data_IF_640800801313
#
_entry.id   IF_640800801313
#
_cell.length_a   1.000
_cell.length_b   1.000
_cell.length_c   1.000
_cell.angle_alpha   90.00
_cell.angle_beta   90.00
_cell.angle_gamma   90.00
#
_symmetry.space_group_name_H-M   'P 1'
#
loop_
_entity.id
_entity.type
_entity.pdbx_description
1 polymer ?
#
# COMPACT_ATOMS: atom_id res chain seq x y z
N UNK A 1 8.08 -26.06 -14.50
CA UNK A 1 9.08 -24.31 -13.75
C UNK A 1 7.71 -23.94 -13.09
N UNK A 2 8.47 -24.09 -11.56
CA UNK A 2 7.48 -23.60 -10.50
C UNK A 2 7.54 -22.24 -10.41
N UNK A 3 6.32 -21.05 -10.97
CA UNK A 3 6.54 -19.84 -10.12
C UNK A 3 5.90 -19.95 -9.02
N UNK A 4 7.33 -20.28 -8.54
CA UNK A 4 6.68 -19.26 -6.74
C UNK A 4 6.10 -18.09 -6.82
N UNK A 5 4.74 -17.92 -6.64
CA UNK A 5 3.89 -16.75 -6.43
C UNK A 5 4.47 -16.66 -5.30
N UNK A 6 5.54 -15.59 -4.87
CA UNK A 6 5.67 -15.10 -3.48
C UNK A 6 4.20 -14.18 -2.79
N UNK A 7 3.74 -14.99 -2.33
CA UNK A 7 2.05 -13.68 -1.95
C UNK A 7 2.64 -12.55 -1.58
N UNK A 8 2.60 -11.32 -1.66
CA UNK A 8 2.97 -10.04 -1.37
C UNK A 8 2.22 -10.25 -0.14
N UNK A 9 3.06 -9.78 1.09
CA UNK A 9 2.88 -10.18 2.21
C UNK A 9 1.57 -9.19 2.47
N UNK A 10 0.33 -10.27 3.09
CA UNK A 10 -1.09 -9.97 3.27
C UNK A 10 -0.52 -8.59 3.64
N UNK A 11 -1.34 -7.07 3.16
CA UNK A 11 -1.45 -5.85 3.67
C UNK A 11 -2.75 -5.77 4.66
N UNK A 12 -2.80 -5.51 5.66
CA UNK A 12 -3.91 -4.47 6.91
C UNK A 12 -4.31 -3.16 6.07
N UNK A 13 -6.10 -3.17 6.29
CA UNK A 13 -6.32 -1.72 6.14
C UNK A 13 -5.27 -0.46 6.14
N UNK A 14 -4.77 -0.34 7.38
CA UNK A 14 -3.68 0.91 7.99
C UNK A 14 -2.65 0.73 6.59
N UNK A 15 -2.64 -0.78 6.60
CA UNK A 15 -1.59 -0.66 5.59
C UNK A 15 -1.35 -0.25 3.75
N UNK A 16 -2.44 -0.74 3.78
CA UNK A 16 -3.07 -0.30 2.43
C UNK A 16 -3.35 1.00 2.00
N UNK A 17 -4.03 1.90 3.49
CA UNK A 17 -4.09 3.52 3.31
C UNK A 17 -2.89 4.08 3.03
N UNK A 18 -1.78 3.86 4.10
CA UNK A 18 -0.15 4.19 3.98
C UNK A 18 0.25 4.46 2.83
N UNK A 19 0.12 2.84 2.37
CA UNK A 19 0.65 3.19 0.09
C UNK A 19 -0.15 4.05 0.12
N UNK A 20 -1.83 4.38 -0.20
CA UNK A 20 -2.28 5.41 -1.02
C UNK A 20 -1.60 6.72 -0.64
N UNK A 21 -1.55 7.15 0.67
CA UNK A 21 -1.65 7.99 1.18
C UNK A 21 0.11 8.79 1.15
N UNK A 22 1.32 7.50 0.68
CA UNK A 22 2.34 7.71 0.08
C UNK A 22 2.09 7.93 -1.50
N UNK A 23 1.84 7.35 -2.35
CA UNK A 23 1.51 7.46 -3.60
C UNK A 23 0.81 8.72 -4.00
N UNK A 24 -0.18 9.80 -2.70
CA UNK A 24 -0.54 10.40 -3.14
C UNK A 24 0.69 12.07 -2.51
N UNK A 25 1.43 11.79 -2.32
CA UNK A 25 2.67 12.46 -1.50
C UNK A 25 1.68 13.12 0.18
N UNK A 26 0.76 12.67 -0.08
CA UNK A 26 -0.19 13.23 1.33
C UNK A 26 1.09 13.12 2.67
N UNK A 27 2.31 14.21 2.97
CA UNK A 27 2.88 14.17 3.86
C UNK A 27 1.65 14.67 5.36
N UNK A 28 0.86 15.12 5.28
CA UNK A 28 -0.16 15.35 6.31
C UNK A 28 -0.33 14.29 7.28
N UNK A 29 -0.96 13.15 6.27
CA UNK A 29 -1.18 11.77 6.88
C UNK A 29 -0.33 11.24 7.46
N UNK A 30 0.69 10.79 6.43
CA UNK A 30 2.04 10.09 6.46
C UNK A 30 3.08 10.73 8.30
N UNK A 31 3.04 11.97 8.51
CA UNK A 31 3.55 12.56 9.52
C UNK A 31 2.65 11.97 10.77
N UNK A 32 1.61 11.33 10.97
CA UNK A 32 0.90 11.34 12.03
C UNK A 32 1.55 9.88 12.80
N UNK A 33 1.65 10.56 14.18
CA UNK A 33 2.25 9.10 14.90
C UNK A 33 1.82 8.00 14.89
N UNK A 34 0.11 7.69 14.69
CA UNK A 34 -0.71 6.47 14.53
C UNK A 34 -0.35 5.86 13.42
N UNK A 35 0.44 6.53 12.36
CA UNK A 35 1.16 5.41 11.61
C UNK A 35 2.79 4.82 11.43
N UNK A 36 3.31 5.63 12.29
CA UNK A 36 4.46 5.52 12.54
C UNK A 36 4.81 4.10 12.35
N UNK A 37 4.29 2.94 13.06
CA UNK A 37 4.67 1.80 13.28
C UNK A 37 4.31 0.93 11.99
N UNK A 38 3.18 1.68 11.32
CA UNK A 38 2.98 0.85 10.07
C UNK A 38 3.88 1.49 8.60
N UNK A 39 4.25 3.01 9.42
CA UNK A 39 5.37 2.99 7.71
C UNK A 39 6.76 1.89 7.80
N UNK A 40 7.31 1.68 9.22
CA UNK A 40 8.21 1.23 9.49
C UNK A 40 8.14 -0.30 8.64
N UNK A 41 6.97 -1.08 8.90
CA UNK A 41 6.45 -2.06 9.17
C UNK A 41 6.37 -2.42 7.01
N UNK A 42 6.01 -1.59 6.11
CA UNK A 42 5.91 -0.93 5.20
C UNK A 42 7.40 -1.18 4.31
N UNK A 43 8.83 -0.07 5.20
CA UNK A 43 9.42 -0.29 4.57
C UNK A 43 10.68 -1.72 4.97
N UNK A 44 10.06 -2.27 6.17
CA UNK A 44 11.08 -3.60 6.44
C UNK A 44 10.23 -4.40 5.12
N UNK A 45 8.94 -4.70 4.70
CA UNK A 45 8.74 -5.30 3.34
C UNK A 45 8.97 -4.96 2.16
N UNK A 46 10.07 -4.07 2.23
CA UNK A 46 10.59 -2.91 1.12
C UNK A 46 9.68 -2.89 -0.25
N UNK A 47 8.47 -2.10 0.57
CA UNK A 47 7.24 -1.83 -0.29
C UNK A 47 6.82 -0.25 -0.46
N UNK A 48 7.72 0.89 0.76
CA UNK A 48 8.32 2.21 0.51
C UNK A 48 9.62 2.02 1.44
N UNK A 49 10.35 3.42 0.79
CA UNK A 49 11.38 4.03 1.38
C UNK A 49 11.44 5.31 1.48
N UNK A 50 12.28 6.08 2.63
CA UNK A 50 12.65 6.97 2.67
C UNK A 50 13.50 7.46 2.00
N UNK A 51 13.41 8.59 1.65
CA UNK A 51 14.58 9.71 1.11
C UNK A 51 15.24 10.48 1.72
N UNK A 52 16.24 10.88 1.57
CA UNK A 52 17.48 12.01 2.14
C UNK A 52 16.61 12.99 2.54
N UNK A 53 15.46 13.26 2.01
CA UNK A 53 14.83 14.42 2.18
C UNK A 53 13.63 14.04 3.70
N UNK A 54 13.98 12.69 3.74
CA UNK A 54 12.82 12.70 5.15
C UNK A 54 11.45 12.44 4.36
N UNK A 55 11.10 12.05 3.03
CA UNK A 55 9.99 11.98 2.27
C UNK A 55 10.01 10.19 1.80
N UNK A 56 8.68 9.83 2.01
CA UNK A 56 8.63 8.69 1.57
C UNK A 56 8.22 8.44 0.44
N UNK A 57 8.88 7.51 -0.65
CA UNK A 57 8.38 6.91 -1.50
C UNK A 57 8.03 5.61 -1.89
N UNK A 58 7.16 5.35 -2.84
CA UNK A 58 6.87 4.18 -3.25
C UNK A 58 8.21 3.08 -4.05
N UNK A 59 8.62 2.00 -3.57
CA UNK A 59 9.48 0.94 -3.92
C UNK A 59 8.80 0.57 -5.70
N UNK A 60 9.62 -0.35 -6.16
CA UNK A 60 8.72 -0.79 -7.40
C UNK A 60 7.59 -2.09 -6.70
N UNK A 61 7.87 -2.63 -5.55
CA UNK A 61 6.81 -3.66 -4.99
C UNK A 61 6.02 -2.87 -4.38
N UNK A 62 6.27 -1.91 -3.65
CA UNK A 62 4.76 -0.55 -3.50
C UNK A 62 4.08 0.00 -4.40
N UNK A 63 4.75 0.10 -5.34
CA UNK A 63 3.74 0.15 -7.10
C UNK A 63 2.72 -0.74 -7.58
N UNK A 64 3.34 -2.00 -7.51
CA UNK A 64 2.45 -3.27 -7.84
C UNK A 64 1.43 -3.26 -6.75
N UNK A 65 1.87 -2.97 -5.21
CA UNK A 65 1.19 -3.40 -4.39
C UNK A 65 -0.09 -2.60 -4.30
N UNK A 66 -0.03 -1.47 -4.61
CA UNK A 66 -0.69 -0.22 -5.28
C UNK A 66 -1.69 -0.58 -6.22
N UNK A 67 -1.45 -0.80 -7.27
CA UNK A 67 -2.06 -0.96 -8.48
C UNK A 67 -2.97 -2.35 -7.46
N UNK A 68 -2.60 -3.52 -6.86
CA UNK A 68 -3.87 -4.22 -6.37
C UNK A 68 -4.42 -3.94 -5.27
N UNK A 69 -4.15 -3.20 -4.88
CA UNK A 69 -5.63 -2.08 -3.85
C UNK A 69 -6.32 -1.38 -4.63
N UNK A 70 -6.11 -0.97 -5.54
CA UNK A 70 -6.60 -0.26 -6.39
C UNK A 70 -8.00 -0.83 -7.06
N UNK A 71 -7.31 -2.08 -7.69
CA UNK A 71 -7.58 -3.16 -8.58
C UNK A 71 -9.08 -3.70 -7.60
N UNK A 72 -8.80 -3.88 -6.12
CA UNK A 72 -9.52 -4.65 -5.18
C UNK A 72 -10.70 -4.08 -4.97
N UNK A 73 -10.25 -2.62 -4.83
CA UNK A 73 -11.45 -1.18 -4.57
C UNK A 73 -12.14 -1.32 -5.86
N UNK A 74 -11.86 -1.52 -6.93
CA UNK A 74 -12.60 -1.27 -8.35
C UNK A 74 -13.20 -2.61 -8.18
N UNK A 75 -13.13 -3.56 -8.17
CA UNK A 75 -13.18 -5.04 -8.49
C UNK A 75 -14.69 -4.98 -7.26
N UNK A 76 -14.37 -4.61 -5.48
CA UNK A 76 -15.31 -4.73 -4.91
C UNK A 76 -16.46 -3.49 -5.12
N UNK A 77 -16.03 -2.41 -6.29
CA UNK A 77 -16.94 -1.91 -6.76
C UNK A 77 -17.68 -2.14 -7.75
N UNK A 78 -17.48 -3.16 -8.76
CA UNK A 78 -17.84 -3.88 -9.30
C UNK A 78 -18.56 -5.06 -9.29
N UNK A 79 -18.85 -5.74 -7.91
CA UNK A 79 -19.72 -7.07 -7.68
C UNK A 79 -20.61 -5.90 -6.61
N UNK A 80 -21.25 -4.88 -6.73
CA UNK A 80 -22.46 -4.33 -6.46
C UNK A 80 -23.48 -5.22 -6.78
N UNK A 81 -23.85 -6.39 -6.95
CA UNK A 81 -24.91 -7.32 -7.28
C UNK A 81 -26.00 -6.26 -7.75
N UNK A 82 -26.07 -5.64 -8.81
CA UNK A 82 -27.65 -5.49 -9.44
C UNK A 82 -28.33 -6.77 -9.20
N UNK A 83 -28.63 -7.40 -8.07
CA UNK A 83 -29.54 -8.34 -7.55
C UNK A 83 -30.09 -8.02 -6.02
N UNK A 84 -31.17 -7.38 -6.12
CA UNK A 84 -32.98 -7.18 -5.75
C UNK A 84 -33.66 -6.40 -5.43
#
# INVERSE_FOLDING_TARGET
MSMRHTPVARLTSAQRFVIVAVAQRDNSTLMRPNYARTRYALQDKGLIEVNETGSYALTAAGKEARERIKQSLETSRSTRPERA
#
